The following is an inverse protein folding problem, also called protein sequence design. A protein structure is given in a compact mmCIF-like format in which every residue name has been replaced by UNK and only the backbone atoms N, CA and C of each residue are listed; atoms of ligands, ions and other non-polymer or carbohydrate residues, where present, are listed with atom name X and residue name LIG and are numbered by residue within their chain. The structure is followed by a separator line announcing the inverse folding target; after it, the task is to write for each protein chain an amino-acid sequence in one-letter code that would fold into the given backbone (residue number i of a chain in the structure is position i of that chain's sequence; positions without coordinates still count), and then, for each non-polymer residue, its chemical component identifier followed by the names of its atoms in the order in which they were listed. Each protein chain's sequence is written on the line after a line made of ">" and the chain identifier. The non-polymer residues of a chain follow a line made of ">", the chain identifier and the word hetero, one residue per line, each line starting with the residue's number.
data_IF_265219959578
#
_entry.id   IF_265219959578
#
_cell.length_a   1.000
_cell.length_b   1.000
_cell.length_c   1.000
_cell.angle_alpha   90.00
_cell.angle_beta   90.00
_cell.angle_gamma   90.00
#
_symmetry.space_group_name_H-M   'P 1'
#
loop_
_entity.id
_entity.type
_entity.pdbx_description
1 polymer ?
#
# COMPACT_ATOMS: atom_id res chain seq x y z
N UNK A 1 -12.39 5.85 -3.60
CA UNK A 1 -12.61 5.78 -4.95
C UNK A 1 -13.30 7.40 -5.00
N UNK A 2 -14.47 8.08 -4.31
CA UNK A 2 -15.12 8.96 -5.10
C UNK A 2 -13.70 10.02 -5.12
N UNK A 3 -12.99 9.97 -4.87
CA UNK A 3 -11.79 11.21 -4.94
C UNK A 3 -10.98 10.95 -5.65
N UNK A 4 -10.55 9.76 -6.28
CA UNK A 4 -10.20 9.62 -8.07
C UNK A 4 -11.18 9.94 -8.99
N UNK A 5 -12.18 9.38 -8.86
CA UNK A 5 -13.21 9.64 -9.59
C UNK A 5 -13.45 11.04 -10.27
N UNK A 6 -13.33 12.10 -8.70
CA UNK A 6 -13.36 13.50 -9.06
C UNK A 6 -12.29 14.31 -9.57
N UNK A 7 -10.98 13.23 -9.59
CA UNK A 7 -9.96 13.58 -10.08
C UNK A 7 -9.73 13.32 -11.84
N UNK A 8 -10.27 12.18 -11.87
CA UNK A 8 -10.68 12.05 -13.28
C UNK A 8 -11.42 12.73 -14.23
N UNK A 9 -12.79 12.75 -13.47
CA UNK A 9 -13.94 14.05 -14.32
C UNK A 9 -13.31 15.50 -14.75
N UNK A 10 -12.28 15.83 -13.30
CA UNK A 10 -11.67 17.19 -13.78
C UNK A 10 -10.04 17.44 -14.96
N UNK A 11 -9.74 15.76 -15.07
CA UNK A 11 -8.51 15.48 -16.65
C UNK A 11 -7.48 15.64 -15.47
N UNK A 12 -7.91 15.88 -14.31
CA UNK A 12 -6.06 16.15 -14.00
C UNK A 12 -5.08 15.40 -13.46
N UNK A 13 -5.54 14.09 -13.91
CA UNK A 13 -4.49 12.46 -13.82
C UNK A 13 -5.08 11.76 -15.15
N UNK A 14 -3.65 11.39 -15.92
CA UNK A 14 -3.84 10.75 -16.68
C UNK A 14 -3.98 9.22 -16.31
N UNK A 15 -4.36 8.47 -17.69
CA UNK A 15 -4.76 6.92 -17.24
C UNK A 15 -3.66 6.21 -16.90
N UNK A 16 -2.70 6.71 -16.67
CA UNK A 16 -0.88 5.82 -16.20
C UNK A 16 -1.33 6.06 -14.66
N UNK A 17 -1.45 7.39 -13.74
CA UNK A 17 -1.26 7.96 -12.97
C UNK A 17 -2.70 7.29 -11.97
N UNK A 18 -3.86 7.05 -12.60
CA UNK A 18 -5.08 7.28 -12.26
C UNK A 18 -4.77 5.36 -11.82
N UNK A 19 -3.92 4.79 -12.56
CA UNK A 19 -3.87 3.15 -12.44
C UNK A 19 -3.05 2.83 -11.25
N UNK A 20 -1.78 4.13 -11.24
CA UNK A 20 -0.43 3.79 -10.26
C UNK A 20 -1.48 4.23 -8.45
N UNK A 21 -2.61 4.97 -8.56
CA UNK A 21 -2.95 5.05 -7.60
C UNK A 21 -4.07 4.02 -7.01
N UNK A 22 -4.94 3.76 -7.95
CA UNK A 22 -5.89 2.52 -8.23
C UNK A 22 -5.01 1.10 -7.12
N UNK A 23 -3.83 0.75 -7.99
CA UNK A 23 -2.84 -0.15 -7.24
C UNK A 23 -1.99 0.43 -6.25
N UNK A 24 -1.51 1.53 -5.57
CA UNK A 24 -1.28 1.61 -4.64
C UNK A 24 -2.67 1.94 -3.48
N UNK A 25 -3.34 2.54 -4.00
CA UNK A 25 -4.73 2.09 -2.47
C UNK A 25 -5.19 0.59 -2.52
N UNK A 26 -5.46 -0.14 -3.74
CA UNK A 26 -5.47 -1.74 -3.25
C UNK A 26 -4.48 -2.51 -2.63
N UNK A 27 -2.86 -2.01 -2.47
CA UNK A 27 -2.09 -3.10 -1.83
C UNK A 27 -2.12 -2.60 -0.58
N UNK A 28 -2.79 -0.96 -0.29
CA UNK A 28 -2.58 -0.50 1.27
C UNK A 28 -3.99 -1.12 2.04
N UNK A 29 -5.27 -1.21 1.33
CA UNK A 29 -6.05 -2.01 1.84
C UNK A 29 -5.60 -3.34 1.93
N UNK A 30 -4.71 -4.41 1.19
CA UNK A 30 -4.73 -5.41 1.45
C UNK A 30 -3.39 -5.67 2.82
N UNK A 31 -3.06 -4.98 3.02
CA UNK A 31 -2.29 -4.42 4.11
C UNK A 31 -2.92 -4.33 5.46
N UNK A 32 -3.92 -3.53 5.05
CA UNK A 32 -4.63 -3.37 6.37
C UNK A 32 -5.88 -4.47 6.94
N UNK A 33 -6.24 -5.48 5.89
CA UNK A 33 -7.04 -6.50 6.06
C UNK A 33 -5.93 -7.76 6.59
N UNK A 34 -4.26 -7.68 6.36
CA UNK A 34 -3.63 -9.03 6.61
C UNK A 34 -3.49 -8.42 7.59
N UNK A 35 -3.05 -7.23 8.26
CA UNK A 35 -2.91 -6.98 9.63
C UNK A 35 -4.05 -7.02 10.71
N UNK A 36 -5.47 -7.18 10.13
CA UNK A 36 -7.05 -7.10 10.95
C UNK A 36 -6.45 -8.97 10.94
N UNK A 37 -6.22 -9.56 10.24
CA UNK A 37 -6.97 -11.23 10.17
C UNK A 37 -5.35 -11.84 11.62
N UNK A 38 -4.19 -10.89 11.15
CA UNK A 38 -3.32 -11.28 11.66
C UNK A 38 -3.56 -11.06 13.40
N UNK A 39 -3.75 -10.11 13.33
CA UNK A 39 -4.50 -9.81 14.86
C UNK A 39 -5.65 -10.48 15.67
N UNK A 40 -6.43 -10.98 14.82
CA UNK A 40 -7.53 -11.78 14.96
C UNK A 40 -6.82 -13.13 15.57
N UNK A 41 -6.25 -13.72 14.34
CA UNK A 41 -5.51 -15.25 15.13
C UNK A 41 -4.43 -14.89 16.14
N UNK A 42 -4.14 -13.86 16.14
CA UNK A 42 -2.91 -13.69 17.44
C UNK A 42 -3.83 -13.63 19.11
N UNK A 43 -5.07 -12.76 18.96
CA UNK A 43 -5.65 -12.58 20.26
C UNK A 43 -6.35 -14.20 20.29
N UNK A 44 -6.70 -14.88 19.06
CA UNK A 44 -7.42 -16.42 19.74
C UNK A 44 -6.40 -16.85 20.02
N UNK A 45 -4.92 -16.84 19.44
CA UNK A 45 -4.02 -18.36 20.13
C UNK A 45 -3.47 -17.30 21.50
N UNK A 46 -3.89 -15.98 22.10
CA UNK A 46 -3.29 -16.19 23.24
C UNK A 46 -4.18 -16.50 24.12
N UNK A 47 -5.70 -16.75 23.88
CA UNK A 47 -6.71 -17.52 24.75
C UNK A 47 -6.30 -18.52 24.55
N UNK A 48 -6.13 -19.33 24.03
CA UNK A 48 -6.03 -20.34 23.36
C UNK A 48 -4.77 -20.95 24.51
N UNK A 49 -3.74 -20.45 24.64
CA UNK A 49 -2.26 -20.39 25.48
C UNK A 49 -2.71 -20.23 27.08
N UNK A 50 -3.65 -19.33 27.30
CA UNK A 50 -3.97 -19.31 28.49
C UNK A 50 -5.14 -20.54 29.27
N UNK A 51 -6.03 -20.99 28.00
CA UNK A 51 -6.74 -22.00 28.39
C UNK A 51 -5.84 -23.23 28.84
N UNK A 52 -4.68 -23.75 28.02
CA UNK A 52 -4.27 -24.61 28.07
C UNK A 52 -3.11 -24.55 29.13
N UNK A 53 -2.81 -23.57 29.47
CA UNK A 53 -1.25 -23.25 30.86
C UNK A 53 -1.82 -23.28 31.89
N UNK A 54 -3.36 -22.86 31.86
CA UNK A 54 -3.92 -21.92 33.16
C UNK A 54 -5.42 -22.27 33.67
N UNK A 55 -5.25 -23.70 33.30
CA UNK A 55 -6.31 -24.96 33.62
C UNK A 55 -6.94 -25.08 35.03
N UNK A 56 -8.03 -24.60 35.41
CA UNK A 56 -8.17 -25.08 36.67
C UNK A 56 -8.47 -26.21 37.50
N UNK A 57 -8.00 -26.63 38.19
CA UNK A 57 -8.00 -28.06 39.31
C UNK A 57 -6.74 -29.20 38.59
N UNK A 58 -6.35 -28.60 37.45
CA UNK A 58 -5.17 -29.82 36.14
C UNK A 58 -3.61 -29.89 37.22
N UNK A 59 -3.49 -31.18 37.76
CA UNK A 59 -2.09 -31.35 37.93
C UNK A 59 -1.04 -30.57 37.48
N UNK A 60 0.22 -30.26 38.13
CA UNK A 60 0.98 -29.25 37.35
C UNK A 60 1.68 -30.18 36.41
N UNK A 61 2.25 -31.26 36.78
CA UNK A 61 2.36 -32.14 35.66
C UNK A 61 2.35 -32.08 34.29
N UNK A 62 0.93 -32.26 34.72
CA UNK A 62 0.11 -32.11 33.29
C UNK A 62 0.31 -30.60 32.51
N UNK A 63 -0.07 -29.41 33.28
CA UNK A 63 0.86 -28.28 32.53
C UNK A 63 1.87 -28.37 31.84
N UNK A 64 2.93 -28.62 32.28
CA UNK A 64 4.31 -28.93 32.07
C UNK A 64 4.35 -29.81 30.64
N UNK A 65 3.42 -31.10 30.68
CA UNK A 65 3.65 -31.80 29.48
C UNK A 65 3.14 -30.57 28.33
N UNK A 66 1.81 -30.42 28.61
CA UNK A 66 1.19 -29.51 27.90
C UNK A 66 1.80 -28.15 27.15
N UNK A 67 2.71 -27.41 28.26
CA UNK A 67 3.54 -26.13 27.78
C UNK A 67 4.58 -26.59 26.74
N UNK A 68 5.51 -27.92 27.05
CA UNK A 68 6.24 -28.71 26.21
C UNK A 68 6.13 -28.95 24.61
N UNK A 69 4.20 -29.49 24.90
CA UNK A 69 3.26 -29.61 23.77
C UNK A 69 3.35 -28.42 23.21
N UNK A 70 2.87 -27.17 23.48
CA UNK A 70 3.21 -26.50 22.50
C UNK A 70 4.46 -25.50 22.10
N UNK A 71 5.35 -25.98 22.78
CA UNK A 71 7.09 -25.83 22.09
C UNK A 71 6.85 -26.03 20.67
N UNK A 72 6.54 -27.67 20.99
CA UNK A 72 6.52 -28.81 19.39
C UNK A 72 5.67 -28.20 18.55
N UNK A 73 4.43 -27.55 18.75
CA UNK A 73 4.10 -27.35 17.54
C UNK A 73 4.11 -26.00 17.20
N UNK A 74 4.95 -25.01 17.47
CA UNK A 74 4.76 -23.55 17.18
C UNK A 74 6.48 -23.97 16.83
N UNK A 75 7.10 -24.85 16.97
CA UNK A 75 8.54 -25.26 16.21
C UNK A 75 7.88 -26.14 15.36
N UNK A 76 6.95 -26.61 14.57
CA UNK A 76 6.32 -27.53 13.81
C UNK A 76 5.97 -26.13 12.58
N UNK A 77 5.15 -25.06 13.71
CA UNK A 77 4.82 -24.12 12.78
C UNK A 77 6.18 -23.45 11.98
N UNK A 78 6.65 -23.00 12.59
CA UNK A 78 7.86 -21.85 12.19
C UNK A 78 9.09 -22.63 11.22
N UNK A 79 8.91 -23.96 11.06
CA UNK A 79 9.33 -24.99 10.20
C UNK A 79 9.08 -24.94 8.93
N UNK A 80 7.52 -24.45 8.81
CA UNK A 80 6.89 -25.01 7.27
C UNK A 80 6.99 -23.32 6.37
N UNK A 81 7.19 -24.35 5.52
CA UNK A 81 7.40 -23.98 3.99
C UNK A 81 6.54 -23.05 3.31
N UNK A 82 6.76 -22.09 3.06
CA UNK A 82 5.45 -21.55 1.45
C UNK A 82 5.64 -22.46 0.29
N UNK A 83 4.75 -22.75 0.02
CA UNK A 83 4.00 -23.83 -1.46
C UNK A 83 4.99 -22.44 -2.66
N UNK A 84 6.11 -22.32 -2.95
CA UNK A 84 6.26 -21.70 -4.35
C UNK A 84 5.58 -21.80 -5.48
N UNK A 85 4.99 -22.75 -5.75
CA UNK A 85 4.07 -22.75 -6.74
C UNK A 85 3.00 -21.86 -6.88
N UNK A 86 2.03 -21.70 -5.77
CA UNK A 86 0.95 -20.65 -5.49
C UNK A 86 1.36 -19.48 -5.92
N UNK A 87 0.96 -18.79 -7.54
CA UNK A 87 1.11 -18.08 -7.92
C UNK A 87 0.38 -16.53 -7.09
N UNK A 88 -0.70 -16.96 -6.47
CA UNK A 88 -2.17 -16.01 -6.07
C UNK A 88 -1.40 -15.54 -4.40
N UNK A 89 -0.95 -16.47 -4.14
CA UNK A 89 -0.03 -16.25 -2.74
C UNK A 89 0.93 -15.26 -2.92
N UNK A 90 2.01 -15.56 -3.96
CA UNK A 90 3.03 -14.83 -4.14
C UNK A 90 2.69 -13.53 -4.69
N UNK A 91 1.49 -13.09 -5.45
CA UNK A 91 1.52 -11.77 -5.81
C UNK A 91 0.76 -10.92 -4.65
N UNK A 92 -0.05 -11.65 -3.77
CA UNK A 92 -0.60 -11.28 -2.66
C UNK A 92 0.13 -10.67 -2.17
N UNK A 93 1.46 -11.61 -1.63
CA UNK A 93 2.43 -11.18 -0.68
C UNK A 93 3.25 -10.11 -1.37
N UNK A 94 3.35 -10.11 -2.53
CA UNK A 94 4.21 -8.36 -3.47
C UNK A 94 3.79 -7.39 -2.93
N UNK A 95 2.30 -7.55 -3.30
CA UNK A 95 1.17 -6.39 -2.98
C UNK A 95 1.62 -5.78 -1.92
N UNK A 96 1.14 -6.74 -0.35
CA UNK A 96 1.27 -6.63 0.52
C UNK A 96 2.79 -5.82 1.26
N UNK A 97 3.87 -6.36 0.35
CA UNK A 97 5.35 -6.03 0.93
C UNK A 97 5.39 -4.58 -0.12
N UNK A 98 5.01 -4.65 -1.11
CA UNK A 98 5.31 -2.93 -1.97
C UNK A 98 4.47 -1.80 -1.01
N UNK A 99 3.17 -2.05 -0.64
CA UNK A 99 2.28 -1.27 0.06
C UNK A 99 3.02 -0.88 1.75
N UNK A 100 3.94 -1.86 2.24
CA UNK A 100 4.38 -1.64 3.32
C UNK A 100 5.84 -1.17 3.36
N UNK A 101 6.56 -0.88 2.11
CA UNK A 101 7.20 0.12 2.11
C UNK A 101 7.35 1.47 2.01
N UNK A 102 7.79 2.24 3.38
CA UNK A 102 7.59 3.56 3.41
C UNK A 102 8.02 4.09 1.71
N UNK A 103 6.96 4.80 1.11
CA UNK A 103 7.42 5.58 -0.41
C UNK A 103 7.61 6.88 0.08
N UNK A 104 8.39 7.26 -0.42
CA UNK A 104 9.08 8.85 -0.05
C UNK A 104 7.75 9.41 -1.11
N UNK A 105 6.84 10.07 -0.44
CA UNK A 105 6.21 10.39 -0.86
C UNK A 105 5.99 12.21 -1.36
N UNK A 106 6.96 12.28 -0.76
CA UNK A 106 7.63 14.10 -0.69
C UNK A 106 8.24 14.03 -1.93
N UNK A 107 8.68 12.58 -2.96
CA UNK A 107 10.08 13.15 -3.83
C UNK A 107 8.92 12.79 -5.41
N UNK A 108 8.29 12.14 -5.43
CA UNK A 108 7.15 11.70 -6.68
C UNK A 108 6.46 13.23 -7.12
N UNK A 109 5.42 13.43 -5.94
CA UNK A 109 4.35 14.46 -5.73
C UNK A 109 5.34 15.76 -6.11
N UNK A 110 6.37 16.03 -5.38
CA UNK A 110 7.20 17.33 -6.02
C UNK A 110 7.39 17.47 -7.71
N UNK A 111 8.01 16.34 -8.11
CA UNK A 111 8.47 16.12 -9.19
C UNK A 111 7.41 16.31 -10.18
N UNK A 112 6.14 15.74 -9.87
CA UNK A 112 5.04 15.73 -10.90
C UNK A 112 4.18 17.09 -10.88
N UNK A 113 4.66 18.28 -9.56
CA UNK A 113 3.84 18.86 -9.56
C UNK A 113 5.24 19.88 -10.16
N UNK A 114 6.38 19.69 -10.18
CA UNK A 114 7.61 20.54 -10.56
C UNK A 114 7.26 20.76 -12.31
N UNK A 115 6.84 19.29 -12.87
CA UNK A 115 7.04 19.11 -14.44
C UNK A 115 5.41 20.12 -14.63
N UNK A 116 4.11 19.82 -13.93
CA UNK A 116 3.46 20.81 -14.34
C UNK A 116 3.64 21.86 -14.26
N UNK A 117 4.11 22.73 -13.18
CA UNK A 117 4.25 24.13 -13.38
C UNK A 117 5.10 24.37 -14.65
N UNK A 118 6.53 23.44 -14.92
CA UNK A 118 7.52 24.08 -16.16
C UNK A 118 6.36 24.20 -17.32
N UNK A 119 5.44 22.71 -17.39
CA UNK A 119 4.77 22.39 -18.80
C UNK A 119 3.95 23.87 -18.71
N UNK A 120 3.36 24.74 -17.78
CA UNK A 120 2.69 25.99 -17.78
C UNK A 120 3.03 27.10 -18.26
N UNK A 121 4.35 27.15 -17.62
CA UNK A 121 5.53 28.33 -17.60
C UNK A 121 5.66 28.34 -19.43
N UNK A 122 6.02 27.28 -20.11
CA UNK A 122 6.46 27.20 -20.96
C UNK A 122 4.90 27.36 -22.50
N UNK A 123 3.60 26.89 -21.79
CA UNK A 123 2.45 27.53 -22.43
C UNK A 123 2.13 28.84 -22.77
N UNK A 124 2.60 29.70 -21.60
CA UNK A 124 2.05 30.95 -21.26
C UNK A 124 3.42 31.72 -22.38
N UNK A 125 4.59 31.23 -22.17
CA UNK A 125 5.39 31.60 -22.79
C UNK A 125 5.41 31.43 -24.72
N UNK A 126 4.92 30.55 -25.07
CA UNK A 126 4.27 30.37 -26.43
C UNK A 126 3.32 30.85 -26.89
N UNK A 127 2.12 31.30 -26.02
CA UNK A 127 1.02 32.47 -26.17
C UNK A 127 1.75 33.72 -25.99
N UNK A 128 2.83 33.96 -25.17
CA UNK A 128 2.62 35.57 -25.39
C UNK A 128 3.92 35.91 -26.10
N UNK A 129 4.33 35.02 -27.18
CA UNK A 129 5.20 34.70 -28.16
C UNK A 129 4.35 34.75 -29.33
N UNK A 130 3.65 34.11 -29.67
CA UNK A 130 2.88 34.17 -30.65
C UNK A 130 1.36 35.54 -30.37
N UNK A 131 1.06 36.21 -29.26
CA UNK A 131 0.87 37.25 -29.84
C UNK A 131 1.41 38.61 -29.85
N UNK A 132 2.85 38.22 -29.66
CA UNK A 132 3.85 39.61 -30.20
C UNK A 132 4.11 39.56 -31.82
N UNK A 133 3.79 38.01 -32.29
CA UNK A 133 4.15 37.99 -33.44
C UNK A 133 2.76 38.18 -34.65
N UNK A 134 1.31 38.04 -33.76
CA UNK A 134 0.28 38.08 -34.66
C UNK A 134 -0.21 39.95 -34.42
N UNK A 135 0.59 41.13 -33.63
CA UNK A 135 0.16 42.76 -33.64
C UNK A 135 1.76 43.09 -34.54
N UNK A 136 1.74 42.91 -35.47
CA UNK A 136 3.15 43.76 -36.39
C UNK A 136 2.50 45.58 -36.49
N UNK A 137 3.23 46.23 -36.21
CA UNK A 137 3.68 47.50 -35.92
C UNK A 137 2.58 48.59 -36.61
N UNK A 138 1.64 48.41 -36.13
CA UNK A 138 0.79 49.88 -36.36
C UNK A 138 1.28 50.76 -35.91
N UNK A 139 2.65 51.81 -35.86
CA UNK A 139 2.95 52.69 -36.34
C UNK A 139 3.99 53.29 -37.75
N UNK A 140 3.26 53.78 -38.69
CA UNK A 140 4.05 54.91 -39.74
C UNK A 140 3.22 55.22 -40.80
N UNK A 141 2.22 56.55 -40.28
CA UNK A 141 1.87 56.93 -41.38
C UNK A 141 1.91 58.93 -40.62
#
# INVERSE_FOLDING_TARGET
>A
MLEMEKLQAKGELGEEELRALEMDVTGKIMLASWRGARLEVIQVLREVVDNVLKEPGIPEPVLVNRAKGLLLIGAIFKSTVPDESDEERRELERMVAEAAQPKHKHSAHKAAKAKREEMLRHAKDAEKEKEKVEKPTEAQA
#
